data_IF_582897027503
#
_entry.id   IF_582897027503
#
_cell.length_a   1.000
_cell.length_b   1.000
_cell.length_c   1.000
_cell.angle_alpha   90.00
_cell.angle_beta   90.00
_cell.angle_gamma   90.00
#
_symmetry.space_group_name_H-M   'P 1'
#
loop_
_entity.id
_entity.type
_entity.pdbx_description
1 polymer ?
#
# COMPACT_ATOMS: atom_id res chain seq x y z
N UNK A 1 -18.74 -33.47 35.64
CA UNK A 1 -18.73 -34.08 34.22
C UNK A 1 -19.21 -35.36 34.01
N UNK A 2 -18.22 -36.01 35.28
CA UNK A 2 -18.71 -37.40 35.01
C UNK A 2 -20.10 -37.99 35.86
N UNK A 3 -20.61 -37.08 36.39
CA UNK A 3 -22.08 -37.56 37.53
C UNK A 3 -22.74 -37.22 36.03
N UNK A 4 -22.57 -36.21 35.39
CA UNK A 4 -24.13 -36.53 33.98
C UNK A 4 -23.77 -37.58 33.05
N UNK A 5 -22.64 -37.79 32.77
CA UNK A 5 -22.28 -39.06 31.89
C UNK A 5 -22.64 -40.36 32.30
N UNK A 6 -22.48 -40.43 33.31
CA UNK A 6 -22.81 -41.50 34.24
C UNK A 6 -24.25 -42.14 34.56
N UNK A 7 -24.51 -40.64 34.43
CA UNK A 7 -26.05 -40.48 35.40
C UNK A 7 -27.26 -41.33 33.72
N UNK A 8 -26.58 -40.38 32.27
CA UNK A 8 -27.10 -40.29 31.33
C UNK A 8 -26.77 -41.69 30.73
N UNK A 9 -25.84 -42.42 30.75
CA UNK A 9 -25.85 -43.62 30.08
C UNK A 9 -26.18 -44.90 30.93
N UNK A 10 -26.42 -44.61 32.31
CA UNK A 10 -26.99 -45.24 32.90
C UNK A 10 -28.80 -45.80 32.96
N UNK A 11 -29.38 -44.34 32.51
CA UNK A 11 -30.61 -43.98 31.94
C UNK A 11 -31.09 -44.82 30.28
N UNK A 12 -29.92 -44.41 29.50
CA UNK A 12 -30.07 -44.86 28.14
C UNK A 12 -29.74 -46.86 28.18
N UNK A 13 -29.04 -46.90 29.11
CA UNK A 13 -29.14 -48.74 29.03
C UNK A 13 -30.40 -49.30 29.88
N UNK A 14 -30.95 -48.62 30.76
CA UNK A 14 -32.10 -48.44 31.42
C UNK A 14 -33.54 -49.03 30.05
N UNK A 15 -33.43 -47.59 29.49
CA UNK A 15 -34.63 -47.30 28.47
C UNK A 15 -34.13 -48.85 27.72
N UNK A 16 -32.96 -49.11 27.17
CA UNK A 16 -32.84 -50.26 26.17
C UNK A 16 -33.22 -51.45 26.83
N UNK A 17 -32.81 -51.75 27.89
CA UNK A 17 -33.48 -52.97 28.83
C UNK A 17 -34.55 -53.43 28.89
N UNK A 18 -35.43 -51.70 29.10
CA UNK A 18 -36.75 -52.07 29.45
C UNK A 18 -37.32 -52.61 28.15
N UNK A 19 -36.95 -52.03 27.28
CA UNK A 19 -37.79 -52.18 25.86
C UNK A 19 -37.03 -54.03 25.20
N UNK A 20 -35.86 -54.18 25.60
CA UNK A 20 -35.74 -55.65 25.71
C UNK A 20 -35.95 -56.94 26.37
N UNK A 21 -36.17 -56.39 27.41
CA UNK A 21 -37.27 -57.70 27.79
C UNK A 21 -38.69 -57.30 28.37
N UNK A 22 -39.39 -56.68 27.98
CA UNK A 22 -40.44 -56.55 28.01
C UNK A 22 -40.81 -56.78 26.56
N UNK A 23 -41.16 -58.26 26.02
CA UNK A 23 -41.90 -59.00 25.20
C UNK A 23 -43.29 -58.52 24.42
N UNK A 24 -44.14 -57.16 25.12
CA UNK A 24 -45.14 -56.87 24.60
C UNK A 24 -44.99 -54.85 24.31
N UNK A 25 -45.92 -55.40 23.50
CA UNK A 25 -46.11 -53.47 22.75
C UNK A 25 -47.71 -52.43 23.17
N UNK A 26 -47.09 -52.66 24.46
CA UNK A 26 -48.44 -51.60 25.13
C UNK A 26 -47.95 -50.42 25.15
N UNK A 27 -48.70 -49.28 24.59
CA UNK A 27 -48.87 -48.00 24.60
C UNK A 27 -47.95 -47.48 25.98
N UNK A 28 -48.27 -47.89 27.08
CA UNK A 28 -47.78 -47.71 28.25
C UNK A 28 -46.12 -47.46 28.37
N UNK A 29 -45.64 -48.50 27.55
CA UNK A 29 -44.42 -49.18 27.56
C UNK A 29 -43.84 -48.39 26.83
N UNK A 30 -44.56 -47.95 25.90
CA UNK A 30 -43.58 -46.98 24.84
C UNK A 30 -43.60 -45.70 25.21
N UNK A 31 -44.19 -45.09 26.23
CA UNK A 31 -44.57 -43.80 26.49
C UNK A 31 -43.28 -43.92 27.54
N UNK A 32 -42.93 -44.89 28.71
CA UNK A 32 -41.96 -45.22 29.49
C UNK A 32 -40.60 -44.77 29.05
N UNK A 33 -40.45 -45.89 28.11
CA UNK A 33 -39.61 -45.67 26.77
C UNK A 33 -39.07 -44.60 26.53
N UNK A 34 -39.74 -43.87 25.85
CA UNK A 34 -39.80 -42.50 25.24
C UNK A 34 -39.15 -40.95 26.47
N UNK A 35 -39.79 -41.29 27.42
CA UNK A 35 -39.47 -40.71 28.82
C UNK A 35 -38.26 -40.82 29.23
N UNK A 36 -37.84 -42.48 29.46
CA UNK A 36 -36.64 -42.25 29.78
C UNK A 36 -35.83 -42.00 28.74
N UNK A 37 -35.90 -42.40 27.36
CA UNK A 37 -34.79 -41.63 26.53
C UNK A 37 -34.79 -40.56 26.20
N UNK A 38 -36.07 -39.52 26.92
CA UNK A 38 -35.50 -37.98 26.64
C UNK A 38 -34.94 -37.56 27.70
N UNK A 39 -35.08 -37.69 29.03
CA UNK A 39 -34.19 -37.75 29.85
C UNK A 39 -32.57 -37.70 29.85
N UNK A 40 -32.29 -39.45 29.24
CA UNK A 40 -31.36 -39.74 29.42
C UNK A 40 -30.41 -39.04 28.19
N UNK A 41 -31.11 -38.32 26.74
CA UNK A 41 -30.62 -37.42 25.62
C UNK A 41 -30.36 -35.87 26.39
N UNK A 42 -31.67 -35.67 27.18
CA UNK A 42 -31.03 -34.09 28.08
C UNK A 42 -29.53 -34.56 28.69
N UNK A 43 -29.48 -34.88 29.52
CA UNK A 43 -28.15 -35.39 30.36
C UNK A 43 -27.28 -35.30 29.68
N UNK A 44 -27.30 -36.41 28.64
CA UNK A 44 -26.09 -36.52 27.68
C UNK A 44 -25.88 -35.25 27.02
N UNK A 45 -26.72 -33.80 26.45
CA UNK A 45 -26.63 -33.21 25.28
C UNK A 45 -25.97 -31.87 26.47
N UNK A 46 -26.16 -32.12 27.45
CA UNK A 46 -25.53 -30.67 28.35
C UNK A 46 -24.32 -31.26 28.67
N UNK A 47 -24.03 -32.65 28.84
CA UNK A 47 -22.33 -33.07 29.10
C UNK A 47 -21.87 -32.72 27.89
N UNK A 48 -22.12 -33.42 26.82
CA UNK A 48 -21.10 -32.72 25.81
C UNK A 48 -21.05 -31.23 25.20
N UNK A 49 -22.70 -30.38 25.38
CA UNK A 49 -22.33 -29.22 25.33
C UNK A 49 -21.49 -28.81 25.60
N UNK A 50 -21.22 -28.64 27.44
CA UNK A 50 -20.45 -28.17 28.09
C UNK A 50 -18.98 -28.95 27.94
N UNK A 51 -18.57 -30.15 26.98
CA UNK A 51 -17.35 -30.45 26.32
C UNK A 51 -16.68 -29.61 25.13
N UNK A 52 -17.96 -29.11 24.54
CA UNK A 52 -17.95 -28.35 23.44
C UNK A 52 -16.74 -26.94 23.40
N UNK A 53 -15.91 -26.76 22.50
CA UNK A 53 -15.14 -25.23 22.43
C UNK A 53 -15.46 -24.32 22.44
N UNK A 54 -15.48 -23.30 23.34
CA UNK A 54 -16.34 -21.36 23.49
C UNK A 54 -16.79 -21.42 22.22
N UNK A 55 -16.25 -21.59 21.60
CA UNK A 55 -16.83 -21.11 19.58
C UNK A 55 -17.84 -21.56 19.24
N UNK A 56 -18.37 -22.92 19.36
CA UNK A 56 -19.48 -23.96 18.99
C UNK A 56 -20.75 -23.87 19.91
N UNK A 57 -20.40 -23.07 21.27
CA UNK A 57 -21.56 -22.91 22.18
C UNK A 57 -22.15 -21.26 22.00
N UNK A 58 -22.54 -20.81 20.71
CA UNK A 58 -23.51 -19.88 20.37
C UNK A 58 -23.38 -20.20 18.93
N UNK A 59 -24.87 -19.94 18.62
CA UNK A 59 -26.07 -19.86 19.60
C UNK A 59 -26.13 -21.03 20.64
N UNK A 60 -26.65 -20.72 21.99
CA UNK A 60 -26.98 -21.76 22.94
C UNK A 60 -28.10 -22.95 22.70
N UNK A 61 -29.22 -22.55 21.98
CA UNK A 61 -30.40 -23.45 22.20
C UNK A 61 -30.35 -24.02 20.94
N UNK A 62 -30.05 -23.39 19.67
CA UNK A 62 -29.42 -24.28 18.80
C UNK A 62 -28.91 -25.20 18.70
N UNK A 63 -27.53 -25.24 19.73
CA UNK A 63 -26.36 -25.91 19.80
C UNK A 63 -26.68 -27.13 20.66
N UNK A 64 -27.12 -26.89 21.93
CA UNK A 64 -28.13 -27.92 22.70
C UNK A 64 -29.32 -28.33 22.10
N UNK A 65 -29.88 -28.33 21.69
CA UNK A 65 -31.12 -28.84 20.98
C UNK A 65 -30.59 -29.91 19.99
N UNK A 66 -29.59 -29.56 19.31
CA UNK A 66 -29.24 -30.47 17.92
C UNK A 66 -28.34 -31.74 18.72
N UNK A 67 -27.82 -31.38 19.64
CA UNK A 67 -26.92 -32.69 20.56
C UNK A 67 -27.59 -33.27 21.51
N UNK A 68 -29.02 -32.81 21.90
CA UNK A 68 -29.70 -33.65 22.96
C UNK A 68 -30.58 -34.24 21.36
N UNK A 69 -30.98 -33.74 20.60
CA UNK A 69 -31.95 -34.24 19.47
C UNK A 69 -31.09 -35.90 19.02
N UNK A 70 -29.51 -35.50 18.35
CA UNK A 70 -28.94 -36.58 18.10
C UNK A 70 -28.71 -37.55 18.83
N UNK A 71 -28.82 -37.28 20.37
CA UNK A 71 -28.77 -37.98 21.28
C UNK A 71 -29.85 -39.38 21.44
N UNK A 72 -30.95 -38.20 21.21
CA UNK A 72 -32.77 -39.48 21.28
C UNK A 72 -32.75 -40.17 20.23
N UNK A 73 -32.38 -39.66 18.75
CA UNK A 73 -32.94 -40.67 17.60
C UNK A 73 -31.63 -41.76 17.99
N UNK A 74 -30.42 -41.65 18.16
CA UNK A 74 -29.48 -42.66 18.07
C UNK A 74 -29.10 -42.99 19.68
N UNK A 75 -29.60 -43.80 20.32
CA UNK A 75 -29.14 -44.23 21.35
C UNK A 75 -27.55 -44.88 21.37
N UNK A 76 -26.64 -44.48 22.41
CA UNK A 76 -25.63 -45.01 22.49
C UNK A 76 -24.53 -44.68 21.21
N UNK A 77 -24.96 -44.39 19.87
CA UNK A 77 -24.54 -44.57 18.99
C UNK A 77 -23.86 -42.79 18.41
N UNK A 78 -24.66 -41.70 19.40
CA UNK A 78 -24.97 -40.65 19.00
C UNK A 78 -23.67 -39.53 19.93
N UNK A 79 -23.46 -40.35 21.56
CA UNK A 79 -22.77 -39.83 22.32
C UNK A 79 -21.21 -40.33 21.70
N UNK A 80 -20.87 -41.58 21.52
CA UNK A 80 -19.83 -42.07 20.87
C UNK A 80 -19.22 -41.29 19.45
N UNK A 81 -19.75 -40.80 18.56
CA UNK A 81 -19.91 -39.91 17.49
C UNK A 81 -19.80 -38.77 17.77
N UNK A 82 -20.44 -38.06 18.72
CA UNK A 82 -19.81 -37.03 19.31
C UNK A 82 -18.42 -36.88 19.89
N UNK A 83 -18.44 -37.46 20.58
CA UNK A 83 -16.93 -38.04 21.85
C UNK A 83 -15.69 -38.31 20.65
N UNK A 84 -16.00 -38.81 19.58
CA UNK A 84 -14.82 -39.45 18.52
C UNK A 84 -14.12 -37.90 17.62
N UNK A 85 -15.74 -37.40 17.32
CA UNK A 85 -15.76 -35.81 15.97
C UNK A 85 -14.66 -34.82 17.27
N UNK A 86 -15.05 -34.95 18.21
CA UNK A 86 -14.18 -33.98 19.26
C UNK A 86 -13.06 -34.72 19.92
N UNK A 87 -12.65 -35.41 19.77
CA UNK A 87 -11.54 -36.32 20.17
C UNK A 87 -10.45 -36.49 18.60
N UNK A 88 -10.94 -36.80 17.33
CA UNK A 88 -10.45 -36.40 15.98
C UNK A 88 -9.75 -34.39 15.92
N UNK A 89 -10.88 -34.12 16.12
CA UNK A 89 -10.53 -32.83 16.27
C UNK A 89 -9.18 -32.08 17.06
N UNK A 90 -9.13 -32.76 18.39
CA UNK A 90 -8.23 -32.42 19.36
C UNK A 90 -6.64 -33.07 18.68
N UNK A 91 -7.06 -34.21 18.12
CA UNK A 91 -5.90 -34.52 17.84
C UNK A 91 -5.27 -34.73 16.14
N UNK A 92 -5.74 -33.88 15.39
CA UNK A 92 -5.21 -33.28 13.89
C UNK A 92 -6.19 -32.06 14.21
N UNK A 93 -4.91 -30.85 14.52
CA UNK A 93 -5.68 -29.55 14.12
C UNK A 93 -5.26 -28.80 13.20
N UNK A 94 -6.05 -28.43 12.60
CA UNK A 94 -6.36 -28.09 10.66
C UNK A 94 -5.49 -26.71 11.12
N UNK A 95 -4.38 -27.20 9.98
CA UNK A 95 -3.39 -26.22 9.60
C UNK A 95 -4.26 -24.97 8.97
N UNK A 96 -4.06 -23.68 9.33
CA UNK A 96 -4.96 -22.49 9.08
C UNK A 96 -3.97 -21.79 8.55
N UNK A 97 -4.01 -21.47 7.17
CA UNK A 97 -3.18 -21.08 6.07
C UNK A 97 -4.09 -19.41 6.39
N UNK A 98 -2.60 -18.90 7.56
CA UNK A 98 -2.77 -17.63 7.57
C UNK A 98 -1.83 -17.12 6.32
N UNK A 99 -1.74 -16.88 5.80
CA UNK A 99 -1.31 -16.22 4.47
C UNK A 99 -2.69 -14.97 4.38
N UNK A 100 -1.48 -14.35 4.87
CA UNK A 100 -1.64 -12.68 4.88
C UNK A 100 -1.82 -11.72 6.49
N UNK A 101 -1.28 -12.45 7.58
CA UNK A 101 -1.45 -11.77 8.94
C UNK A 101 0.04 -12.26 9.59
N UNK A 102 0.86 -11.12 9.29
CA UNK A 102 2.09 -11.32 10.07
C UNK A 102 1.81 -10.24 11.37
N UNK A 103 2.73 -10.56 12.25
CA UNK A 103 2.64 -9.30 13.57
C UNK A 103 3.87 -9.45 13.34
N UNK A 104 3.54 -7.70 12.90
CA UNK A 104 4.63 -6.86 12.67
C UNK A 104 5.03 -6.42 13.58
N UNK A 105 6.61 -5.84 14.41
CA UNK A 105 6.99 -5.27 15.49
C UNK A 105 6.31 -3.94 15.06
N UNK A 106 5.90 -3.65 16.47
CA UNK A 106 5.29 -1.97 16.44
C UNK A 106 6.64 -1.25 15.25
N UNK A 107 6.15 -0.30 14.62
CA UNK A 107 6.87 0.19 13.68
C UNK A 107 7.87 1.17 14.87
N UNK A 108 9.38 1.70 15.15
CA UNK A 108 9.62 2.48 16.22
C UNK A 108 9.00 4.26 15.31
N UNK A 109 8.54 4.58 15.76
CA UNK A 109 8.12 6.21 15.26
C UNK A 109 9.09 6.70 15.11
N UNK A 110 9.50 7.32 14.18
CA UNK A 110 10.79 8.21 13.95
C UNK A 110 10.84 9.54 13.66
N UNK A 111 10.30 9.95 14.95
CA UNK A 111 9.90 11.56 14.93
C UNK A 111 10.54 12.62 13.74
N UNK A 112 11.63 12.03 13.39
CA UNK A 112 12.54 13.36 12.68
C UNK A 112 11.87 13.07 10.84
N UNK A 113 11.41 12.00 10.72
CA UNK A 113 10.76 11.43 9.27
C UNK A 113 9.42 11.99 9.29
N UNK A 114 9.08 12.43 10.20
CA UNK A 114 7.45 13.68 10.46
C UNK A 114 7.88 14.86 9.64
N UNK A 115 7.67 14.48 8.11
CA UNK A 115 7.42 15.99 7.84
C UNK A 115 6.28 15.87 7.99
N UNK A 116 6.25 16.97 8.82
CA UNK A 116 4.68 17.38 9.36
C UNK A 116 3.96 18.33 8.09
N UNK A 117 3.48 17.18 7.51
CA UNK A 117 3.04 17.56 5.81
C UNK A 117 1.76 17.80 6.88
N UNK A 118 1.99 19.56 6.80
CA UNK A 118 0.41 20.61 7.19
C UNK A 118 -0.32 20.29 5.33
N UNK A 119 -1.01 19.54 5.49
CA UNK A 119 -1.93 19.33 4.06
C UNK A 119 -2.97 20.47 4.03
N UNK A 120 -2.33 21.66 2.98
CA UNK A 120 -3.31 22.98 2.76
C UNK A 120 -2.02 23.99 3.34
N UNK A 121 -1.26 23.99 3.77
CA UNK A 121 -0.31 24.20 4.20
C UNK A 121 0.26 25.54 2.83
N UNK A 122 0.64 25.04 2.33
CA UNK A 122 1.11 25.37 0.37
C UNK A 122 0.11 26.52 -0.15
N UNK A 123 -1.14 25.07 -0.25
CA UNK A 123 -2.28 26.08 -0.62
C UNK A 123 -2.78 26.88 0.04
N UNK A 124 -2.82 27.41 1.38
CA UNK A 124 -3.21 28.70 1.85
C UNK A 124 -2.32 29.99 1.12
N UNK A 125 -0.86 29.18 1.58
CA UNK A 125 0.45 30.25 1.37
C UNK A 125 -0.01 30.84 0.11
N UNK A 126 0.11 29.83 -1.22
CA UNK A 126 -0.14 30.20 -2.08
C UNK A 126 -1.73 31.35 -2.73
N UNK A 127 -2.95 30.62 -2.05
CA UNK A 127 -3.56 31.54 -2.40
C UNK A 127 -3.29 32.86 -1.18
N UNK A 128 -2.83 33.16 -0.31
CA UNK A 128 -2.87 34.55 0.26
C UNK A 128 -1.97 35.33 -0.62
N UNK A 129 -1.04 34.90 -0.73
CA UNK A 129 -0.15 35.11 -2.47
C UNK A 129 -0.43 36.02 -3.54
N UNK A 130 -1.44 35.12 -4.08
CA UNK A 130 -2.49 35.29 -4.79
C UNK A 130 -3.66 36.10 -4.56
N UNK A 131 -3.58 36.55 -3.08
CA UNK A 131 -5.11 37.72 -3.19
C UNK A 131 -3.99 39.03 -3.05
N UNK A 132 -3.79 39.62 -4.84
CA UNK A 132 -3.41 40.97 -4.48
C UNK A 132 -4.22 41.88 -3.47
N UNK A 133 -5.50 41.56 -3.19
CA UNK A 133 -6.18 43.03 -1.94
C UNK A 133 -5.96 42.67 -0.73
N UNK A 134 -5.06 41.84 -0.11
CA UNK A 134 -4.34 41.52 0.79
C UNK A 134 -3.52 42.44 1.51
N UNK A 135 -3.21 42.78 2.75
CA UNK A 135 -2.40 44.17 3.24
C UNK A 135 -1.23 43.29 2.73
N UNK A 136 -0.03 44.13 2.22
CA UNK A 136 1.15 43.73 2.13
C UNK A 136 2.07 43.16 2.81
N UNK A 137 1.83 43.57 4.85
CA UNK A 137 2.55 42.70 5.02
C UNK A 137 2.33 41.18 6.06
N UNK A 138 0.92 40.92 5.32
CA UNK A 138 0.50 39.54 5.10
C UNK A 138 1.29 38.61 4.17
N UNK A 139 1.07 39.27 3.59
CA UNK A 139 1.80 38.60 1.96
C UNK A 139 3.45 38.66 1.97
N UNK A 140 3.88 39.42 2.21
CA UNK A 140 5.12 38.97 2.04
C UNK A 140 5.70 37.91 3.96
N UNK A 141 4.45 37.87 4.29
CA UNK A 141 5.13 37.21 5.86
C UNK A 141 4.73 35.67 4.86
N UNK A 142 4.03 35.56 4.45
CA UNK A 142 3.61 34.29 3.38
C UNK A 142 4.66 34.33 2.35
N UNK A 143 5.30 35.22 1.81
CA UNK A 143 6.17 34.82 1.04
C UNK A 143 7.96 34.52 1.58
N UNK A 144 7.97 34.87 3.38
CA UNK A 144 8.84 34.18 3.85
C UNK A 144 8.69 33.10 4.29
N UNK A 145 7.45 32.68 4.45
CA UNK A 145 7.18 31.48 5.43
C UNK A 145 7.35 30.51 4.06
N UNK A 146 7.31 30.63 2.36
CA UNK A 146 7.76 30.05 1.52
C UNK A 146 8.78 29.54 1.11
N UNK A 147 10.26 30.25 2.01
CA UNK A 147 11.49 29.83 2.17
C UNK A 147 11.73 28.55 2.98
N UNK A 148 10.47 28.45 3.70
CA UNK A 148 10.63 26.77 4.56
C UNK A 148 10.30 25.92 3.91
N UNK A 149 9.53 25.72 2.44
CA UNK A 149 8.93 24.82 1.68
C UNK A 149 9.95 24.01 0.66
N UNK A 150 9.70 23.10 0.17
CA UNK A 150 10.53 22.58 -1.12
C UNK A 150 10.78 23.01 -2.21
N UNK A 151 12.12 23.98 -2.41
CA UNK A 151 12.15 24.40 -3.64
C UNK A 151 11.12 23.79 -5.33
N UNK A 152 10.80 22.40 -5.55
CA UNK A 152 9.65 21.82 -6.23
C UNK A 152 8.64 22.44 -6.06
N UNK A 153 7.93 23.06 -4.99
CA UNK A 153 6.55 23.17 -4.88
C UNK A 153 6.33 24.99 -4.63
N UNK A 154 7.76 25.66 -4.38
CA UNK A 154 7.94 26.63 -3.86
C UNK A 154 7.85 27.69 -5.30
N UNK A 155 8.85 26.73 -6.88
CA UNK A 155 9.00 27.80 -7.57
C UNK A 155 8.22 28.26 -8.70
N UNK A 156 7.24 27.31 -8.70
CA UNK A 156 6.05 27.71 -9.76
C UNK A 156 5.07 28.87 -9.10
N UNK A 157 5.12 28.87 -7.78
CA UNK A 157 4.68 29.64 -7.73
C UNK A 157 5.23 31.24 -6.67
N UNK A 158 6.54 31.03 -6.71
CA UNK A 158 7.33 32.16 -6.95
C UNK A 158 7.41 33.05 -8.40
N UNK A 159 7.47 31.72 -9.26
CA UNK A 159 7.30 32.40 -10.49
C UNK A 159 6.24 32.73 -11.19
N UNK A 160 5.47 32.74 -10.65
CA UNK A 160 3.83 33.60 -10.46
C UNK A 160 4.18 34.74 -10.12
N UNK A 161 4.75 35.03 -9.02
CA UNK A 161 4.41 36.64 -7.90
C UNK A 161 5.67 37.42 -8.90
N UNK A 162 6.56 37.07 -10.24
CA UNK A 162 7.48 37.51 -10.81
C UNK A 162 6.62 38.62 -11.56
N UNK A 163 5.42 38.35 -12.08
CA UNK A 163 4.41 39.46 -12.59
C UNK A 163 3.65 40.07 -11.50
N UNK A 164 3.87 39.90 -10.39
CA UNK A 164 2.69 40.93 -9.31
C UNK A 164 3.29 42.42 -9.13
N UNK A 165 2.13 42.96 -9.41
CA UNK A 165 1.93 44.39 -9.24
C UNK A 165 3.15 45.25 -8.35
N UNK A 166 3.22 44.19 -6.84
CA UNK A 166 3.79 45.11 -6.07
C UNK A 166 5.48 44.57 -6.34
N UNK A 167 6.52 45.58 -6.13
CA UNK A 167 7.95 45.39 -6.18
C UNK A 167 8.75 44.57 -5.70
N UNK A 168 8.60 44.89 -4.48
CA UNK A 168 8.73 43.54 -3.21
C UNK A 168 8.97 42.45 -3.27
N UNK A 169 7.56 42.32 -3.23
CA UNK A 169 7.18 40.63 -3.66
C UNK A 169 8.27 40.54 -4.81
N UNK A 170 8.34 41.10 -6.16
CA UNK A 170 8.79 40.61 -7.22
C UNK A 170 10.12 40.30 -6.82
N UNK A 171 11.09 41.17 -6.17
CA UNK A 171 12.14 41.46 -5.90
C UNK A 171 12.77 40.10 -4.78
N UNK A 172 11.39 40.06 -3.62
CA UNK A 172 12.04 38.76 -2.69
C UNK A 172 11.60 37.50 -3.56
N UNK A 173 10.80 37.28 -4.70
CA UNK A 173 10.45 36.02 -5.35
C UNK A 173 11.66 36.17 -6.33
N UNK A 174 11.97 36.79 -6.50
CA UNK A 174 13.29 36.80 -7.84
C UNK A 174 14.28 36.62 -6.85
N UNK A 175 15.02 36.77 -5.99
CA UNK A 175 16.24 36.81 -5.24
C UNK A 175 16.24 35.51 -4.37
N UNK A 176 14.71 34.69 -4.40
CA UNK A 176 14.41 33.51 -3.55
C UNK A 176 15.16 32.56 -4.63
N UNK A 177 14.27 32.46 -5.79
CA UNK A 177 14.74 31.95 -7.52
C UNK A 177 16.00 31.95 -7.55
N UNK A 178 17.19 33.09 -7.77
CA UNK A 178 18.28 33.01 -8.60
C UNK A 178 18.83 32.26 -7.30
N UNK A 179 18.79 32.86 -5.85
CA UNK A 179 19.72 32.20 -4.97
C UNK A 179 19.91 30.42 -5.02
N UNK A 180 18.13 29.67 -5.18
CA UNK A 180 17.95 28.32 -5.40
C UNK A 180 19.03 27.80 -6.74
N UNK A 181 19.07 28.65 -8.02
CA UNK A 181 19.84 28.16 -8.92
C UNK A 181 21.46 28.56 -8.74
N UNK A 182 21.65 29.41 -8.26
CA UNK A 182 23.26 29.36 -7.54
C UNK A 182 23.29 28.56 -7.19
N UNK A 183 23.23 28.36 -6.07
CA UNK A 183 23.04 26.92 -5.08
C UNK A 183 23.54 25.77 -5.81
N UNK A 184 22.84 25.62 -6.90
CA UNK A 184 22.96 24.23 -7.65
C UNK A 184 24.48 24.07 -8.73
N UNK A 185 24.50 25.52 -9.23
CA UNK A 185 25.03 25.97 -10.10
C UNK A 185 26.77 26.01 -9.63
N UNK A 186 26.45 26.48 -8.19
CA UNK A 186 27.73 26.64 -7.73
C UNK A 186 28.44 24.96 -7.38
N UNK A 187 27.54 24.15 -7.00
CA UNK A 187 28.03 22.42 -6.81
C UNK A 187 28.13 21.71 -8.07
N UNK A 188 27.58 22.53 -9.01
CA UNK A 188 27.93 22.00 -10.42
C UNK A 188 29.68 22.42 -11.10
N UNK A 189 29.65 23.56 -11.01
CA UNK A 189 30.96 24.45 -11.03
C UNK A 189 32.25 23.85 -10.11
N UNK A 190 31.46 23.21 -8.89
CA UNK A 190 32.27 22.77 -8.41
C UNK A 190 32.70 21.04 -8.51
N UNK A 191 32.02 20.53 -8.84
CA UNK A 191 32.32 19.11 -9.43
C UNK A 191 32.95 19.19 -10.94
N UNK A 192 32.84 19.94 -11.65
CA UNK A 192 33.29 19.92 -13.45
C UNK A 192 34.90 19.19 -13.23
N UNK A 193 35.82 20.18 -12.15
CA UNK A 193 37.19 20.41 -12.40
C UNK A 193 37.26 18.76 -11.58
N UNK A 194 36.63 17.97 -11.10
CA UNK A 194 36.67 16.70 -9.96
C UNK A 194 36.75 15.27 -11.55
N UNK A 195 35.96 15.90 -12.65
CA UNK A 195 35.91 15.10 -13.51
C UNK A 195 37.02 14.91 -14.49
N UNK A 196 37.72 16.45 -14.90
CA UNK A 196 38.83 16.07 -15.44
C UNK A 196 40.03 15.51 -14.57
N UNK A 197 39.71 15.89 -13.42
CA UNK A 197 41.25 14.93 -12.32
C UNK A 197 40.97 13.75 -11.90
N UNK A 198 39.43 13.17 -12.97
CA UNK A 198 39.79 11.79 -11.70
C UNK A 198 40.19 10.35 -13.18
N UNK A 199 40.76 10.20 -12.43
CA UNK A 199 42.20 8.83 -13.55
C UNK A 199 41.78 7.47 -13.25
N UNK A 200 40.68 7.52 -12.93
CA UNK A 200 39.54 5.93 -12.92
C UNK A 200 38.41 5.97 -13.31
N UNK A 201 38.16 4.91 -14.30
CA UNK A 201 37.03 5.01 -14.58
C UNK A 201 35.85 5.18 -13.94
N UNK A 202 35.96 4.67 -13.00
CA UNK A 202 34.69 4.15 -11.32
C UNK A 202 34.88 5.56 -10.81
N UNK A 203 35.69 6.45 -10.70
CA UNK A 203 35.46 7.46 -9.88
C UNK A 203 35.08 8.75 -11.39
N UNK A 204 35.14 8.32 -12.86
CA UNK A 204 34.85 9.46 -13.34
C UNK A 204 33.09 9.23 -14.12
N UNK A 205 32.65 7.90 -13.62
CA UNK A 205 31.38 7.03 -13.50
C UNK A 205 30.48 7.67 -12.31
N UNK A 206 31.08 7.69 -11.25
CA UNK A 206 30.39 8.32 -9.89
C UNK A 206 30.02 10.15 -10.49
N UNK A 207 31.22 10.42 -10.57
CA UNK A 207 31.18 12.14 -11.06
C UNK A 207 30.26 12.77 -12.13
N UNK A 208 30.48 11.65 -13.07
CA UNK A 208 29.50 11.79 -14.39
C UNK A 208 27.88 11.31 -13.40
N UNK A 209 27.37 11.10 -13.14
CA UNK A 209 26.28 10.85 -12.11
C UNK A 209 25.89 11.67 -11.02
N UNK A 210 27.08 12.31 -10.49
CA UNK A 210 26.64 12.97 -9.57
C UNK A 210 26.23 14.56 -10.24
N UNK A 211 26.99 14.64 -11.39
CA UNK A 211 26.75 15.91 -12.60
C UNK A 211 25.34 15.55 -13.37
N UNK A 212 24.86 14.29 -13.30
CA UNK A 212 23.95 14.33 -13.96
C UNK A 212 22.29 14.64 -12.82
N UNK A 213 22.61 14.23 -11.47
CA UNK A 213 21.61 14.73 -10.54
C UNK A 213 21.96 15.94 -10.33
N UNK A 214 23.04 16.79 -10.44
CA UNK A 214 22.61 18.37 -10.27
C UNK A 214 21.83 18.69 -11.26
N UNK A 215 22.07 18.61 -12.68
CA UNK A 215 21.61 18.93 -13.49
C UNK A 215 20.36 18.73 -13.54
N UNK A 216 19.77 17.40 -13.25
CA UNK A 216 18.44 17.07 -12.90
C UNK A 216 18.06 18.21 -12.24
N UNK A 217 18.41 18.15 -11.24
CA UNK A 217 17.38 19.09 -10.11
C UNK A 217 17.09 20.50 -10.63
N UNK A 218 18.05 21.13 -11.29
CA UNK A 218 17.50 22.17 -11.69
C UNK A 218 16.33 22.44 -12.46
N UNK A 219 16.57 20.89 -13.40
CA UNK A 219 14.78 20.54 -14.36
C UNK A 219 13.78 20.34 -13.06
N UNK A 220 14.05 19.06 -11.91
CA UNK A 220 13.43 18.84 -11.03
C UNK A 220 12.36 19.34 -9.98
N UNK A 221 13.02 20.66 -10.17
CA UNK A 221 12.24 22.19 -9.36
C UNK A 221 11.99 23.15 -9.72
N UNK A 222 11.95 23.05 -11.23
CA UNK A 222 11.61 23.93 -12.26
C UNK A 222 12.55 25.19 -12.30
N UNK A 223 13.72 24.88 -11.70
CA UNK A 223 14.33 26.28 -11.89
C UNK A 223 14.85 27.09 -13.13
N UNK A 224 15.17 26.64 -14.04
CA UNK A 224 15.44 26.74 -15.54
C UNK A 224 13.78 26.20 -16.23
N UNK A 225 13.84 27.25 -17.74
CA UNK A 225 12.86 27.14 -18.78
C UNK A 225 13.56 27.97 -20.07
N UNK A 226 12.45 26.98 -21.01
CA UNK A 226 13.02 27.85 -22.38
C UNK A 226 14.09 27.06 -23.03
N UNK A 227 14.88 27.60 -23.55
CA UNK A 227 16.31 26.92 -23.95
C UNK A 227 17.53 26.96 -22.80
N UNK A 228 17.61 27.43 -21.72
CA UNK A 228 18.06 26.99 -20.76
C UNK A 228 17.39 25.75 -19.98
N UNK A 229 16.00 25.62 -20.13
CA UNK A 229 15.88 24.01 -20.26
C UNK A 229 16.39 22.95 -20.66
N UNK A 230 16.36 22.88 -22.04
CA UNK A 230 17.10 22.60 -23.36
C UNK A 230 18.29 22.05 -22.95
N UNK A 231 19.19 23.01 -22.66
CA UNK A 231 20.82 23.14 -22.26
C UNK A 231 20.57 22.06 -21.25
N UNK A 232 20.25 22.39 -20.08
CA UNK A 232 20.42 21.26 -19.00
C UNK A 232 19.83 20.05 -19.73
N UNK A 233 18.71 19.94 -20.35
CA UNK A 233 18.43 18.40 -20.21
C UNK A 233 19.62 18.13 -21.15
N UNK A 234 20.26 18.44 -22.10
CA UNK A 234 21.17 17.74 -22.70
C UNK A 234 22.42 17.30 -22.08
N UNK A 235 22.63 18.24 -21.45
CA UNK A 235 23.86 18.13 -20.00
C UNK A 235 23.13 16.59 -19.06
N UNK A 236 22.55 16.59 -18.64
CA UNK A 236 21.73 15.37 -18.23
C UNK A 236 22.04 14.26 -18.78
N UNK A 237 21.21 14.66 -20.45
CA UNK A 237 21.64 13.43 -21.07
C UNK A 237 22.91 12.69 -21.15
N UNK A 238 23.72 13.60 -21.24
CA UNK A 238 25.68 13.50 -21.61
C UNK A 238 26.05 13.05 -20.39
N UNK A 239 25.73 13.54 -19.05
CA UNK A 239 26.36 13.00 -18.41
C UNK A 239 25.96 11.09 -17.65
N UNK A 240 24.06 11.43 -17.55
CA UNK A 240 23.81 9.92 -17.39
C UNK A 240 24.41 8.99 -18.37
N UNK A 241 24.49 9.36 -19.54
CA UNK A 241 24.47 8.61 -20.51
C UNK A 241 26.45 7.55 -20.49
N UNK A 242 27.17 8.87 -20.57
CA UNK A 242 28.89 8.84 -19.58
C UNK A 242 28.68 7.78 -17.92
N UNK A 243 27.97 8.15 -17.15
CA UNK A 243 28.10 7.56 -16.07
C UNK A 243 27.46 5.70 -16.06
N UNK A 244 26.42 5.60 -17.39
CA UNK A 244 25.75 4.51 -17.73
C UNK A 244 26.61 3.53 -18.79
N UNK A 245 27.40 4.24 -19.27
CA UNK A 245 28.37 3.44 -20.01
C UNK A 245 29.34 2.68 -19.12
N UNK A 246 30.13 3.32 -17.83
CA UNK A 246 30.66 2.49 -17.07
C UNK A 246 29.67 1.96 -16.17
N UNK A 247 28.66 2.08 -15.60
CA UNK A 247 27.92 1.48 -14.75
C UNK A 247 26.66 1.41 -14.78
N UNK A 248 26.12 0.48 -15.94
CA UNK A 248 24.78 0.61 -16.29
C UNK A 248 23.39 -0.31 -15.33
N UNK A 249 23.80 -0.67 -13.96
CA UNK A 249 22.83 -0.65 -12.87
C UNK A 249 22.14 0.42 -12.57
N UNK A 250 22.66 1.29 -13.04
CA UNK A 250 22.13 2.59 -12.12
C UNK A 250 20.27 3.05 -12.28
N UNK A 251 19.21 2.04 -11.99
CA UNK A 251 17.77 2.45 -12.31
C UNK A 251 17.64 4.03 -12.64
N UNK A 252 18.20 4.66 -11.45
CA UNK A 252 17.40 6.22 -11.66
C UNK A 252 18.18 6.98 -12.76
N UNK A 253 18.78 6.69 -13.30
CA UNK A 253 19.90 7.20 -14.35
C UNK A 253 18.94 7.21 -15.79
N UNK A 254 18.52 5.87 -15.94
CA UNK A 254 17.68 5.10 -16.97
C UNK A 254 16.08 5.47 -16.92
N UNK A 255 15.67 6.09 -15.71
CA UNK A 255 14.35 6.20 -15.24
C UNK A 255 14.37 8.29 -16.08
N UNK A 256 15.56 8.49 -15.44
CA UNK A 256 15.95 9.83 -15.52
C UNK A 256 15.53 10.51 -17.00
N UNK A 257 16.72 9.47 -18.00
CA UNK A 257 16.70 9.81 -19.31
C UNK A 257 15.34 9.18 -20.06
N UNK A 258 14.75 7.83 -19.75
CA UNK A 258 13.31 7.74 -19.99
C UNK A 258 12.23 9.14 -20.26
N UNK A 259 12.20 9.76 -19.04
CA UNK A 259 11.24 10.92 -18.87
C UNK A 259 12.24 12.14 -19.68
N UNK A 260 12.97 12.13 -20.27
CA UNK A 260 13.90 13.27 -20.83
C UNK A 260 12.93 12.84 -22.08
N UNK A 261 13.50 11.85 -22.80
CA UNK A 261 12.85 11.08 -23.99
C UNK A 261 11.84 11.43 -24.24
N UNK A 262 10.80 11.65 -23.36
CA UNK A 262 9.20 11.96 -23.20
C UNK A 262 9.04 13.33 -23.26
N UNK A 263 9.91 14.39 -23.01
CA UNK A 263 10.05 15.64 -23.53
C UNK A 263 10.28 15.91 -24.65
N UNK A 264 11.43 15.04 -25.18
CA UNK A 264 11.67 15.19 -26.73
C UNK A 264 10.56 14.70 -27.42
N UNK A 265 9.44 13.78 -27.01
CA UNK A 265 8.45 13.08 -28.17
C UNK A 265 9.26 12.10 -28.79
N UNK A 266 10.35 11.64 -27.89
CA UNK A 266 11.05 10.27 -28.60
C UNK A 266 10.52 9.37 -27.69
N UNK A 267 9.10 8.57 -27.69
CA UNK A 267 8.20 7.11 -26.80
C UNK A 267 9.08 5.95 -26.88
N UNK A 268 9.65 6.03 -28.15
CA UNK A 268 10.33 4.40 -28.45
C UNK A 268 11.30 4.64 -27.55
N UNK A 269 12.36 5.11 -27.63
CA UNK A 269 13.22 5.76 -26.68
C UNK A 269 13.19 5.43 -25.02
N UNK A 270 11.78 6.74 -24.69
CA UNK A 270 11.28 6.53 -23.36
C UNK A 270 11.02 5.08 -23.01
N UNK A 271 10.46 4.54 -23.87
CA UNK A 271 9.56 3.34 -23.18
C UNK A 271 10.87 2.10 -22.73
N UNK A 272 11.99 2.14 -24.01
CA UNK A 272 13.24 1.38 -23.90
C UNK A 272 14.19 1.85 -22.32
N UNK A 273 14.09 3.03 -22.32
CA UNK A 273 14.91 3.18 -20.83
C UNK A 273 13.75 2.80 -20.00
N UNK A 274 12.81 2.91 -20.11
CA UNK A 274 11.58 3.40 -18.76
C UNK A 274 11.60 1.68 -18.16
N UNK A 275 11.62 0.49 -19.42
CA UNK A 275 11.29 -0.50 -18.64
C UNK A 275 12.96 -1.29 -18.68
N UNK A 276 13.69 -0.20 -18.57
CA UNK A 276 15.03 -0.61 -18.48
C UNK A 276 15.76 -0.56 -16.48
N UNK A 277 14.85 0.97 -16.61
CA UNK A 277 14.68 1.20 -15.18
C UNK A 277 14.08 0.47 -14.06
N UNK A 278 12.59 -0.08 -14.52
CA UNK A 278 12.27 -1.48 -14.33
C UNK A 278 12.51 -1.97 -13.72
N UNK A 279 13.09 -2.79 -14.70
CA UNK A 279 14.15 -4.33 -14.44
C UNK A 279 15.51 -3.95 -13.59
N UNK A 280 16.32 -3.25 -13.56
CA UNK A 280 16.84 -2.72 -12.63
C UNK A 280 16.16 -2.21 -10.87
N UNK A 281 14.79 -2.43 -10.94
CA UNK A 281 14.28 -2.14 -9.57
C UNK A 281 14.23 -0.97 -9.07
N UNK A 282 13.87 0.26 -10.17
CA UNK A 282 12.76 1.26 -10.09
C UNK A 282 11.42 0.82 -9.57
N UNK A 283 11.01 1.56 -8.92
CA UNK A 283 9.51 1.64 -8.54
C UNK A 283 8.80 1.71 -9.24
N UNK A 284 7.81 0.50 -9.78
CA UNK A 284 6.97 0.12 -10.84
C UNK A 284 5.70 1.37 -11.09
N UNK A 285 5.68 2.18 -9.64
CA UNK A 285 4.49 2.73 -9.62
C UNK A 285 4.62 4.55 -10.16
N UNK A 286 5.99 4.74 -10.46
CA UNK A 286 6.23 5.90 -11.03
C UNK A 286 6.59 5.77 -12.50
N UNK A 287 6.95 4.19 -12.40
CA UNK A 287 7.33 4.40 -14.42
C UNK A 287 6.04 4.29 -14.70
N UNK A 288 5.12 3.63 -14.61
CA UNK A 288 3.89 3.14 -15.16
C UNK A 288 3.37 4.29 -16.11
N UNK A 289 2.67 5.49 -15.34
CA UNK A 289 2.41 6.58 -16.00
C UNK A 289 2.78 7.17 -17.26
N UNK A 290 4.77 6.91 -17.08
CA UNK A 290 5.67 7.45 -17.90
C UNK A 290 5.42 6.26 -18.92
N UNK A 291 5.46 4.88 -18.97
CA UNK A 291 5.38 3.94 -20.15
C UNK A 291 3.63 4.66 -20.56
N UNK A 292 2.65 4.85 -19.91
CA UNK A 292 1.41 4.74 -20.44
C UNK A 292 1.12 6.11 -21.41
N UNK A 293 1.93 7.12 -20.99
CA UNK A 293 2.56 8.33 -21.66
C UNK A 293 3.43 7.77 -23.59
N UNK A 294 4.07 7.49 -23.49
CA UNK A 294 4.97 6.95 -24.40
C UNK A 294 3.97 5.99 -25.36
N UNK A 295 3.65 4.69 -24.07
CA UNK A 295 2.43 4.44 -25.25
C UNK A 295 1.23 4.91 -26.06
N UNK A 296 0.99 6.26 -25.30
CA UNK A 296 -0.38 7.12 -26.20
C UNK A 296 0.64 8.12 -27.10
N UNK A 297 1.53 8.75 -27.05
CA UNK A 297 2.01 9.01 -28.00
C UNK A 297 2.38 8.44 -29.36
N UNK A 298 2.67 6.87 -28.85
CA UNK A 298 2.56 5.74 -29.74
C UNK A 298 1.31 5.59 -30.76
N UNK A 299 0.22 6.08 -29.97
CA UNK A 299 -1.20 5.52 -30.48
C UNK A 299 -1.75 4.18 -30.29
N UNK A 300 -0.74 3.23 -29.28
CA UNK A 300 -1.06 2.41 -28.73
C UNK A 300 -1.97 2.45 -27.73
N UNK A 301 -3.51 2.70 -27.70
CA UNK A 301 -4.12 2.76 -26.87
C UNK A 301 -4.81 1.39 -25.98
N UNK A 302 -4.08 0.08 -26.33
CA UNK A 302 -4.58 -0.89 -25.56
C UNK A 302 -3.41 -0.95 -25.02
N UNK A 303 -2.20 -1.12 -25.12
CA UNK A 303 -1.22 -1.12 -24.18
C UNK A 303 -1.12 0.21 -23.21
N UNK A 304 -1.91 1.35 -23.46
CA UNK A 304 -2.46 2.52 -22.41
C UNK A 304 -3.32 1.48 -21.38
N UNK A 305 -4.39 1.10 -21.56
CA UNK A 305 -5.34 0.65 -20.80
C UNK A 305 -4.96 -0.18 -20.03
N UNK A 306 -3.48 -1.54 -20.91
CA UNK A 306 -3.22 -2.16 -19.67
C UNK A 306 -2.28 -1.90 -18.79
N UNK A 307 -1.44 -0.97 -18.89
CA UNK A 307 -0.45 0.12 -17.80
C UNK A 307 -1.55 0.31 -17.07
N UNK A 308 -2.47 1.17 -16.95
CA UNK A 308 -3.60 2.02 -16.42
C UNK A 308 -4.19 0.88 -15.25
N UNK A 309 -4.60 -0.50 -16.05
CA UNK A 309 -5.17 -1.65 -14.99
C UNK A 309 -4.29 -1.65 -14.08
N UNK A 310 -2.83 -2.27 -14.39
CA UNK A 310 -1.87 -2.57 -13.54
C UNK A 310 -1.57 -1.53 -12.64
N UNK A 311 -2.55 -0.34 -12.52
CA UNK A 311 -1.54 0.69 -11.69
C UNK A 311 -2.69 0.23 -10.32
N UNK A 312 -1.40 -0.30 -9.18
CA UNK A 312 -2.16 -0.88 -7.91
C UNK A 312 -1.31 0.44 -6.89
N UNK A 313 -1.92 0.93 -6.77
CA UNK A 313 -1.38 2.31 -5.58
C UNK A 313 -2.48 2.55 -4.38
N UNK A 314 -2.08 2.29 -3.38
CA UNK A 314 -3.43 2.73 -2.49
C UNK A 314 -3.34 4.21 -2.43
N UNK A 315 -2.82 4.86 -2.75
CA UNK A 315 -3.07 6.38 -2.62
C UNK A 315 -2.54 7.13 -4.45
N UNK A 316 -2.92 7.30 -5.40
CA UNK A 316 -2.69 7.60 -6.51
C UNK A 316 -2.26 9.12 -6.37
N UNK A 317 -1.11 9.52 -6.99
CA UNK A 317 -0.87 11.30 -7.50
C UNK A 317 -2.04 11.78 -7.78
N UNK A 318 -2.78 12.93 -7.19
CA UNK A 318 -4.14 13.54 -7.08
C UNK A 318 -4.22 13.94 -8.61
N UNK A 319 -3.10 13.83 -9.64
CA UNK A 319 -3.10 13.85 -11.23
C UNK A 319 -3.35 13.25 -11.82
N UNK A 320 -3.16 11.91 -11.19
CA UNK A 320 -3.19 10.19 -11.86
C UNK A 320 -4.37 10.02 -11.74
N UNK A 321 -5.40 10.60 -10.60
CA UNK A 321 -6.48 10.06 -10.47
C UNK A 321 -7.64 9.85 -11.72
N UNK A 322 -7.84 11.23 -12.25
CA UNK A 322 -9.18 11.23 -13.89
C UNK A 322 -8.31 10.33 -14.43
N UNK A 323 -7.17 10.20 -14.69
CA UNK A 323 -6.68 9.30 -15.71
C UNK A 323 -7.15 7.96 -15.56
N UNK A 324 -6.56 7.20 -14.36
CA UNK A 324 -6.98 6.48 -13.95
C UNK A 324 -8.63 6.08 -14.17
N UNK A 325 -9.37 6.90 -13.70
CA UNK A 325 -10.90 7.03 -13.92
C UNK A 325 -11.73 6.70 -15.40
N UNK A 326 -10.60 7.33 -16.03
CA UNK A 326 -11.12 7.27 -17.61
C UNK A 326 -10.74 6.39 -18.46
N UNK A 327 -9.15 5.55 -17.87
CA UNK A 327 -8.72 4.43 -19.13
C UNK A 327 -9.33 2.80 -18.15
N UNK A 328 -9.96 2.97 -17.11
CA UNK A 328 -10.43 1.88 -16.29
C UNK A 328 -11.87 1.69 -16.21
N UNK A 329 -12.58 2.80 -16.56
CA UNK A 329 -13.77 2.46 -16.90
C UNK A 329 -14.28 1.34 -18.82
#
# INVERSE_FOLDING_TARGET
MGKLTIGGTAAQIAALTLLLRSGGTGLPLLLSFLGLQATAAALLGLALWRLLPRRFRVPFFWSYLYLAAFCFFVPLGGTLVCLGSLLFSKLFPGKRDATGIASVALPEFVTHLIQRVTHGGGARLRAQLGNTRAPLPERMTALVAMQSMPTRTASPVLRELLADSTDDIRLLAYGMLDGAEKQLTQQILAELPRLEAADTPQARGEINKRLADLYWELIYQNLVQGDVYRYTASQVERYASAALEIDDSNAALWYMRGRLALARNAPGEAREWLVRAESLGFARERVLPLLAEAAYLERDYAAVRKLMAAFDSPSPLPLVRPLLRYWQS
#
